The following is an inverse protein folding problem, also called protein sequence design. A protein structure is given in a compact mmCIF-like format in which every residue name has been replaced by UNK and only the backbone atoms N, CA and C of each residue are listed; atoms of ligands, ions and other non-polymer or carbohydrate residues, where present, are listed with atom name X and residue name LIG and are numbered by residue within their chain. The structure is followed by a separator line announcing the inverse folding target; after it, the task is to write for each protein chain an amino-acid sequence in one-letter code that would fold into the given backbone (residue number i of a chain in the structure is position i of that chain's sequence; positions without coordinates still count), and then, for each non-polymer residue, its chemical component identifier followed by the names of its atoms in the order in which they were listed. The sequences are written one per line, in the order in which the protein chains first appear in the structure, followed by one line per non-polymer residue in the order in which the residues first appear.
data_IF_166928687976
#
_entry.id   IF_166928687976
#
_cell.length_a   1.000
_cell.length_b   1.000
_cell.length_c   1.000
_cell.angle_alpha   90.00
_cell.angle_beta   90.00
_cell.angle_gamma   90.00
#
_symmetry.space_group_name_H-M   'P 1'
#
loop_
_entity.id
_entity.type
_entity.pdbx_description
1 polymer ?
#
# COMPACT_ATOMS: atom_id res chain seq x y z
N UNK A 1 5.39 -3.90 -3.30
CA UNK A 1 5.64 -3.04 -2.06
C UNK A 1 4.95 -1.46 -1.73
N UNK A 2 3.89 -1.91 -1.21
CA UNK A 2 2.91 -0.83 -0.71
C UNK A 2 3.77 0.12 0.28
N UNK A 3 4.35 1.38 -0.04
CA UNK A 3 4.91 2.35 0.71
C UNK A 3 3.83 2.72 1.53
N UNK A 4 3.31 2.73 2.74
CA UNK A 4 2.73 3.34 3.26
C UNK A 4 3.31 5.36 2.99
N UNK A 5 2.56 5.86 2.16
CA UNK A 5 2.83 7.59 1.43
C UNK A 5 2.03 7.70 3.11
N UNK A 6 3.35 8.22 3.88
CA UNK A 6 2.55 9.51 5.20
C UNK A 6 3.29 10.49 4.29
N UNK A 7 2.60 11.35 3.54
CA UNK A 7 3.27 12.49 3.32
C UNK A 7 2.91 13.05 4.59
N UNK A 8 3.19 13.81 5.43
CA UNK A 8 3.24 14.57 6.35
C UNK A 8 3.62 16.06 5.54
N UNK A 9 2.88 16.53 5.26
CA UNK A 9 3.46 18.35 4.54
C UNK A 9 3.77 18.97 5.26
N UNK A 10 5.33 19.28 5.31
CA UNK A 10 6.08 20.10 5.95
C UNK A 10 6.82 20.07 7.14
N UNK A 11 6.95 18.85 7.69
CA UNK A 11 7.63 18.69 9.06
C UNK A 11 8.54 18.02 8.46
N UNK A 12 9.97 18.35 8.90
CA UNK A 12 11.44 17.15 9.02
C UNK A 12 11.10 16.31 9.60
N UNK A 13 10.90 15.01 8.93
CA UNK A 13 10.90 13.53 9.07
C UNK A 13 11.37 13.01 10.48
N UNK A 14 10.85 12.92 11.29
CA UNK A 14 11.65 12.84 12.68
C UNK A 14 12.51 11.60 12.35
N UNK A 15 13.57 11.50 13.07
CA UNK A 15 14.58 10.64 13.46
C UNK A 15 14.31 9.72 14.35
N UNK A 16 14.85 8.00 14.35
CA UNK A 16 14.26 7.29 14.88
C UNK A 16 14.43 7.57 16.47
N UNK A 17 15.11 8.33 16.67
CA UNK A 17 15.94 8.85 18.41
C UNK A 17 14.76 9.57 18.85
N UNK A 18 13.73 10.47 18.01
CA UNK A 18 12.96 11.57 17.95
C UNK A 18 11.62 10.63 18.39
N UNK A 19 11.62 9.83 17.68
CA UNK A 19 10.47 8.31 17.91
C UNK A 19 10.13 7.99 19.41
N UNK A 20 11.82 7.60 19.45
CA UNK A 20 11.85 6.90 20.91
C UNK A 20 11.38 8.03 21.79
N UNK A 21 11.83 9.00 22.11
CA UNK A 21 11.79 9.92 22.90
C UNK A 21 10.23 10.08 22.81
N UNK A 22 9.35 10.46 21.94
CA UNK A 22 8.23 10.45 21.80
C UNK A 22 7.55 9.04 22.54
N UNK A 23 7.79 8.10 22.43
CA UNK A 23 6.85 6.72 23.12
C UNK A 23 7.43 7.14 24.38
N UNK A 24 8.33 7.49 25.15
CA UNK A 24 8.65 7.24 26.53
C UNK A 24 7.57 8.75 26.76
N UNK A 25 7.55 9.56 26.54
CA UNK A 25 6.37 10.92 26.76
C UNK A 25 5.18 9.91 26.94
N UNK A 26 4.67 9.57 26.23
CA UNK A 26 3.48 8.83 25.54
C UNK A 26 3.07 7.83 26.82
N UNK A 27 4.26 7.33 27.15
CA UNK A 27 3.84 6.48 28.47
C UNK A 27 3.71 7.46 29.01
N UNK A 28 4.57 7.88 29.89
CA UNK A 28 4.15 8.89 31.24
C UNK A 28 2.69 9.40 30.94
N UNK A 29 2.33 10.05 29.64
CA UNK A 29 0.92 10.60 29.97
C UNK A 29 0.04 9.77 29.85
N UNK A 30 0.22 8.39 29.17
CA UNK A 30 -1.31 7.66 28.89
C UNK A 30 -1.24 7.05 30.34
N UNK A 31 -0.20 7.20 31.62
CA UNK A 31 -0.25 6.64 33.30
C UNK A 31 -0.95 7.70 34.03
N UNK A 32 -1.24 8.75 33.40
CA UNK A 32 -1.42 10.31 33.86
C UNK A 32 -3.54 9.93 33.69
N UNK A 33 -3.44 9.58 32.02
CA UNK A 33 -4.60 9.80 31.84
C UNK A 33 -4.78 8.86 30.71
N UNK A 34 -5.05 7.56 31.51
CA UNK A 34 -5.36 6.07 30.85
C UNK A 34 -6.63 6.13 29.67
N UNK A 35 -7.61 6.90 29.88
CA UNK A 35 -9.02 6.76 29.08
C UNK A 35 -8.56 7.82 27.94
N UNK A 36 -6.99 8.60 28.02
CA UNK A 36 -7.13 9.19 26.80
C UNK A 36 -6.80 8.60 25.40
N UNK A 37 -7.90 8.06 24.63
CA UNK A 37 -7.58 6.90 23.53
C UNK A 37 -6.29 7.77 22.59
N UNK A 38 -6.37 9.02 22.39
CA UNK A 38 -5.52 9.30 21.12
C UNK A 38 -4.27 9.70 21.53
N UNK A 39 -3.75 9.42 23.04
CA UNK A 39 -2.13 9.34 23.55
C UNK A 39 -1.78 7.94 22.62
N UNK A 40 -2.94 7.06 23.17
CA UNK A 40 -1.93 5.48 22.65
C UNK A 40 -2.37 5.31 20.86
N UNK A 41 -3.54 5.99 20.47
CA UNK A 41 -3.09 6.00 18.72
C UNK A 41 -1.94 7.29 18.20
N UNK A 42 -1.07 7.95 19.10
CA UNK A 42 -0.33 8.50 18.74
C UNK A 42 1.25 7.90 19.30
N UNK A 43 0.97 6.86 19.96
CA UNK A 43 2.14 5.63 20.97
C UNK A 43 2.07 4.95 19.70
N UNK A 44 1.29 4.35 18.99
CA UNK A 44 0.88 3.26 18.47
C UNK A 44 1.52 3.74 17.08
N UNK A 45 1.39 5.07 16.71
CA UNK A 45 1.78 5.89 15.10
C UNK A 45 3.39 6.01 15.70
N UNK A 46 3.97 6.12 16.69
CA UNK A 46 5.53 6.10 16.81
C UNK A 46 5.99 4.84 17.09
N UNK A 47 5.46 3.94 17.14
CA UNK A 47 5.68 2.75 16.90
C UNK A 47 5.45 2.00 15.27
N UNK A 48 4.60 1.85 15.03
CA UNK A 48 5.10 2.29 13.58
C UNK A 48 6.26 2.91 12.91
N UNK A 49 6.04 4.08 12.86
CA UNK A 49 7.38 4.79 12.60
C UNK A 49 8.58 3.64 12.79
N UNK A 50 8.92 3.21 14.13
CA UNK A 50 10.15 2.87 14.92
C UNK A 50 9.76 0.81 14.30
N UNK A 51 9.08 0.75 13.46
CA UNK A 51 8.79 -0.63 12.73
C UNK A 51 8.67 -1.96 13.91
N UNK A 52 7.99 -1.47 15.09
CA UNK A 52 7.78 -2.09 16.17
C UNK A 52 6.35 -2.38 16.26
N UNK A 53 6.31 -3.46 14.99
CA UNK A 53 4.36 -3.83 14.71
C UNK A 53 3.61 -4.31 15.89
N UNK A 54 4.36 -5.32 17.13
CA UNK A 54 4.05 -5.66 18.03
C UNK A 54 3.44 -4.81 18.85
N UNK A 55 4.38 -3.59 19.43
CA UNK A 55 4.06 -2.55 19.96
C UNK A 55 2.68 -1.70 19.76
N UNK A 56 3.07 -0.97 18.66
CA UNK A 56 2.22 -0.56 17.27
C UNK A 56 0.41 -1.53 17.57
N UNK A 57 0.58 -2.68 17.43
CA UNK A 57 -0.70 -3.49 17.44
C UNK A 57 -1.40 -3.54 18.36
N UNK A 58 -0.97 -3.78 19.73
CA UNK A 58 -1.23 -4.18 20.72
C UNK A 58 -2.14 -2.84 21.47
N UNK A 59 -1.07 -1.42 21.21
CA UNK A 59 -2.00 -0.20 21.10
C UNK A 59 -3.50 0.70 20.50
N UNK A 60 -3.29 -0.39 19.25
CA UNK A 60 -4.40 -0.11 18.38
C UNK A 60 -5.62 -1.05 18.99
N UNK A 61 -5.40 -2.28 19.93
CA UNK A 61 -5.97 -3.33 20.53
C UNK A 61 -6.98 -2.65 21.76
N UNK A 62 -6.28 -1.92 22.18
CA UNK A 62 -6.17 -1.29 23.88
C UNK A 62 -7.09 -0.13 22.99
N UNK A 63 -7.46 0.53 22.06
CA UNK A 63 -8.35 1.65 21.72
C UNK A 63 -9.56 0.63 21.40
N UNK A 64 -9.21 -0.50 20.77
CA UNK A 64 -10.60 -0.87 19.51
C UNK A 64 -11.60 -1.81 21.00
N UNK A 65 -10.73 -1.69 21.85
CA UNK A 65 -11.74 -2.28 23.49
C UNK A 65 -12.40 -1.47 24.21
N UNK A 66 -12.12 -0.32 23.52
CA UNK A 66 -12.79 0.96 24.55
C UNK A 66 -13.91 1.01 23.22
N UNK A 67 -13.24 1.68 21.70
CA UNK A 67 -14.24 2.13 20.30
C UNK A 67 -13.82 0.92 19.66
N UNK A 68 -14.92 -0.08 19.73
CA UNK A 68 -14.71 -0.69 18.52
C UNK A 68 -14.82 0.35 16.70
N UNK A 69 -15.60 0.62 16.91
CA UNK A 69 -15.80 1.41 15.28
C UNK A 69 -14.38 2.33 15.21
N UNK A 70 -13.44 2.33 16.13
CA UNK A 70 -12.17 3.46 15.56
C UNK A 70 -11.43 2.92 14.24
N UNK A 71 -11.64 3.96 13.05
CA UNK A 71 -11.65 3.94 12.00
C UNK A 71 -10.11 3.81 11.95
N UNK A 72 -9.06 4.48 12.46
CA UNK A 72 -7.89 4.79 12.45
C UNK A 72 -7.08 3.75 13.15
N UNK A 73 -7.79 2.92 14.27
CA UNK A 73 -7.02 1.83 15.04
C UNK A 73 -7.51 0.43 14.10
N UNK A 74 -8.41 0.13 13.62
CA UNK A 74 -9.25 -0.78 12.76
C UNK A 74 -7.92 -0.75 11.56
N UNK A 75 -8.19 0.29 11.03
CA UNK A 75 -6.67 0.27 9.54
C UNK A 75 -5.34 -0.07 10.24
N UNK A 76 -4.85 0.80 11.34
CA UNK A 76 -3.25 0.70 11.11
C UNK A 76 -3.03 -0.78 11.75
N UNK A 77 -4.01 -1.52 12.58
CA UNK A 77 -3.88 -2.55 13.02
C UNK A 77 -3.41 -3.68 12.03
N UNK A 78 -4.85 -3.96 11.44
CA UNK A 78 -4.58 -4.31 9.90
C UNK A 78 -3.33 -4.48 9.49
N UNK A 79 -2.67 -3.33 9.04
CA UNK A 79 -1.52 -2.92 8.21
C UNK A 79 -0.42 -3.61 9.18
N UNK A 80 -0.38 -3.36 10.94
CA UNK A 80 0.44 -4.00 11.96
C UNK A 80 0.53 -5.78 11.45
N UNK A 81 -0.59 -6.20 11.62
CA UNK A 81 -0.68 -7.21 11.71
C UNK A 81 -0.90 -8.28 10.26
N UNK A 82 -0.51 -7.24 9.06
CA UNK A 82 0.07 -7.69 7.98
C UNK A 82 1.42 -7.69 7.87
N UNK A 83 2.38 -7.08 8.67
CA UNK A 83 3.34 -7.01 8.89
C UNK A 83 4.22 -8.38 9.76
N UNK A 84 3.21 -8.72 10.77
CA UNK A 84 3.71 -9.53 11.54
C UNK A 84 2.77 -11.09 10.83
N UNK A 85 2.25 -11.51 9.54
CA UNK A 85 1.88 -12.14 8.92
C UNK A 85 0.56 -12.91 9.75
N UNK A 86 -0.02 -11.75 10.24
CA UNK A 86 -1.45 -12.48 11.25
C UNK A 86 -2.70 -12.37 10.43
N UNK A 87 -2.48 -12.33 8.69
CA UNK A 87 -3.48 -12.21 7.54
C UNK A 87 -4.82 -12.32 7.61
N UNK A 88 -5.28 -13.28 8.69
CA UNK A 88 -6.43 -13.81 9.09
C UNK A 88 -7.30 -12.65 9.89
N UNK A 89 -6.66 -11.84 10.99
CA UNK A 89 -6.41 -11.11 11.93
C UNK A 89 -6.87 -9.74 11.05
N UNK A 90 -5.68 -9.57 9.92
CA UNK A 90 -5.72 -8.32 9.30
C UNK A 90 -6.87 -7.86 8.28
N UNK A 91 -7.78 -9.34 7.86
CA UNK A 91 -8.57 -9.48 6.76
C UNK A 91 -9.65 -9.01 7.54
N UNK A 92 -9.90 -9.52 8.93
CA UNK A 92 -10.99 -9.15 9.39
C UNK A 92 -11.20 -7.36 9.98
N UNK A 93 -10.32 -6.66 10.78
CA UNK A 93 -10.03 -5.44 10.72
C UNK A 93 -10.32 -4.62 9.13
N UNK A 94 -9.88 -5.23 8.11
CA UNK A 94 -10.21 -3.92 7.02
C UNK A 94 -11.33 -3.95 6.35
N UNK A 95 -11.75 -5.80 6.73
CA UNK A 95 -13.36 -5.57 6.73
C UNK A 95 -14.33 -4.95 7.53
N UNK A 96 -14.04 -4.82 8.61
CA UNK A 96 -14.79 -4.34 9.64
C UNK A 96 -14.69 -2.54 9.56
N UNK A 97 -13.33 -2.22 9.20
CA UNK A 97 -12.89 -0.67 8.50
C UNK A 97 -14.10 -0.46 7.42
N UNK A 98 -14.07 -1.10 6.26
CA UNK A 98 -14.83 -1.20 4.82
C UNK A 98 -16.36 -1.06 5.04
N UNK A 99 -16.90 -2.33 6.32
CA UNK A 99 -17.87 -2.13 6.61
C UNK A 99 -18.27 -0.58 7.33
N UNK A 100 -17.75 0.00 8.01
CA UNK A 100 -18.06 1.58 8.23
C UNK A 100 -18.08 2.44 7.12
N UNK A 101 -16.91 2.50 6.18
CA UNK A 101 -16.24 3.32 5.51
C UNK A 101 -15.96 2.71 4.07
N UNK A 102 -16.97 1.96 2.98
CA UNK A 102 -17.35 1.54 1.95
C UNK A 102 -16.35 2.08 1.14
N UNK A 103 -15.98 3.47 0.88
CA UNK A 103 -15.09 4.34 -0.06
C UNK A 103 -14.32 4.23 0.23
N UNK A 104 -12.83 3.91 0.75
CA UNK A 104 -11.66 3.96 1.06
C UNK A 104 -10.92 2.87 0.67
N UNK A 105 -10.24 3.54 -0.24
CA UNK A 105 -9.17 2.68 -1.47
C UNK A 105 -8.56 1.90 -0.55
N UNK A 106 -7.20 2.78 -0.13
CA UNK A 106 -6.11 2.29 0.99
C UNK A 106 -6.56 1.24 1.40
N UNK A 107 -8.01 1.51 2.62
CA UNK A 107 -7.96 -0.02 3.21
C UNK A 107 -8.50 -1.27 2.17
N UNK A 108 -9.25 -0.72 1.19
CA UNK A 108 -9.59 -1.84 -0.12
C UNK A 108 -8.69 -2.81 -0.94
N UNK A 109 -7.63 -1.81 -1.34
CA UNK A 109 -6.31 -2.22 -1.62
C UNK A 109 -5.65 -3.00 -0.37
N UNK A 110 -5.40 -2.68 0.84
CA UNK A 110 -4.89 -3.69 2.02
C UNK A 110 -5.63 -4.61 2.08
N UNK A 111 -7.17 -5.08 2.01
CA UNK A 111 -7.96 -5.94 2.43
C UNK A 111 -7.36 -6.96 1.14
N UNK A 112 -7.67 -6.14 -0.62
CA UNK A 112 -7.16 -6.77 -1.36
C UNK A 112 -5.63 -7.84 -1.53
N UNK A 113 -4.60 -7.17 -1.31
CA UNK A 113 -3.44 -7.73 -0.41
C UNK A 113 -3.41 -8.88 0.44
N UNK A 114 -4.39 -8.70 1.39
CA UNK A 114 -4.38 -9.58 2.62
C UNK A 114 -5.13 -10.75 2.11
N UNK A 115 -5.91 -10.81 0.93
CA UNK A 115 -6.32 -11.77 0.47
C UNK A 115 -5.43 -12.71 -0.20
N UNK A 116 -4.70 -12.15 -1.33
CA UNK A 116 -3.68 -12.49 -1.54
C UNK A 116 -2.31 -13.38 -0.85
N UNK A 117 -2.45 -12.92 0.41
CA UNK A 117 -1.31 -13.42 1.16
C UNK A 117 -2.12 -14.80 1.71
N UNK A 118 -3.37 -14.68 1.91
CA UNK A 118 -4.63 -15.83 2.45
C UNK A 118 -4.54 -16.90 1.05
N UNK A 119 -4.13 -16.61 0.38
CA UNK A 119 -3.86 -17.55 -0.98
C UNK A 119 -5.88 -17.82 -1.90
N UNK A 120 -6.41 -16.36 -1.56
CA UNK A 120 -7.75 -16.33 -1.62
C UNK A 120 -8.07 -15.60 -2.75
N UNK A 121 -7.72 -15.92 -3.69
CA UNK A 121 -7.06 -15.37 -5.24
C UNK A 121 -8.39 -14.38 -5.92
N UNK A 122 -9.68 -15.31 -5.62
CA UNK A 122 -11.19 -15.10 -6.01
C UNK A 122 -11.54 -13.49 -5.50
N UNK A 123 -11.60 -13.82 -4.35
CA UNK A 123 -11.87 -12.18 -3.50
C UNK A 123 -10.87 -11.63 -3.33
N UNK A 124 -9.25 -11.63 -3.79
CA UNK A 124 -8.88 -10.68 -4.23
C UNK A 124 -9.20 -9.94 -5.42
N UNK A 125 -9.38 -10.63 -6.19
CA UNK A 125 -9.49 -9.73 -7.59
C UNK A 125 -10.69 -9.01 -7.54
N UNK A 126 -12.01 -9.84 -6.86
CA UNK A 126 -12.99 -9.16 -6.78
C UNK A 126 -13.22 -7.62 -5.67
N UNK A 127 -12.00 -7.79 -4.73
CA UNK A 127 -11.77 -6.45 -4.17
C UNK A 127 -10.90 -4.99 -4.99
N UNK A 128 -10.04 -5.77 -5.59
CA UNK A 128 -9.25 -4.83 -6.76
C UNK A 128 -10.34 -4.26 -8.32
N UNK A 129 -10.86 -5.07 -8.53
CA UNK A 129 -12.34 -4.76 -9.55
C UNK A 129 -12.74 -4.15 -9.11
N UNK A 130 -13.32 -3.97 -7.79
CA UNK A 130 -14.50 -2.64 -7.21
C UNK A 130 -13.44 -1.53 -6.99
N UNK A 131 -12.42 -1.69 -6.80
CA UNK A 131 -11.36 -0.39 -6.53
C UNK A 131 -11.46 0.17 -7.75
N UNK A 132 -10.88 -0.55 -8.59
CA UNK A 132 -10.95 0.12 -10.21
C UNK A 132 -12.11 0.89 -10.65
N UNK A 133 -13.23 0.12 -9.81
CA UNK A 133 -14.57 0.82 -10.06
C UNK A 133 -15.51 1.88 -10.08
N UNK A 134 -14.77 2.12 -8.51
CA UNK A 134 -15.02 3.08 -7.54
C UNK A 134 -14.45 4.08 -7.51
N UNK A 135 -12.61 3.86 -7.89
CA UNK A 135 -11.37 4.72 -8.22
C UNK A 135 -11.39 4.91 -9.53
N UNK A 136 -11.89 5.50 -10.36
CA UNK A 136 -11.37 5.07 -12.13
C UNK A 136 -10.14 6.22 -12.34
N UNK A 137 -10.31 7.05 -11.84
CA UNK A 137 -9.23 8.08 -11.34
C UNK A 137 -7.57 8.06 -11.23
N UNK A 138 -8.04 6.68 -10.11
CA UNK A 138 -6.78 6.38 -9.16
C UNK A 138 -6.10 5.81 -9.88
N UNK A 139 -4.60 5.77 -10.39
CA UNK A 139 -3.26 5.30 -10.51
C UNK A 139 -3.30 4.08 -9.94
N UNK A 140 -2.97 4.10 -8.33
CA UNK A 140 -2.73 3.13 -7.36
C UNK A 140 -4.08 1.86 -7.44
N UNK A 141 -5.29 2.16 -8.01
CA UNK A 141 -5.97 1.25 -8.39
C UNK A 141 -6.38 0.27 -9.90
N UNK A 142 -5.31 1.36 -10.27
CA UNK A 142 -5.16 0.11 -11.93
C UNK A 142 -3.67 -0.22 -11.70
N UNK A 143 -2.76 0.00 -11.27
CA UNK A 143 -1.58 -0.84 -10.45
C UNK A 143 -1.43 -1.61 -9.60
N UNK A 144 -2.64 -1.78 -8.22
CA UNK A 144 -2.49 -2.92 -7.65
C UNK A 144 -3.40 -3.97 -8.94
N UNK A 145 -4.52 -3.35 -9.16
CA UNK A 145 -4.98 -4.71 -10.24
C UNK A 145 -3.93 -5.13 -11.38
N UNK A 146 -3.02 -4.55 -12.00
CA UNK A 146 -2.34 -5.12 -12.97
C UNK A 146 -1.16 -5.70 -12.59
N UNK A 147 -0.74 -5.48 -11.06
CA UNK A 147 0.50 -6.29 -10.03
C UNK A 147 -0.27 -7.32 -9.53
N UNK A 148 -1.41 -7.74 -9.54
CA UNK A 148 -2.39 -9.02 -9.53
C UNK A 148 -2.33 -9.80 -10.54
N UNK A 149 -2.85 -9.34 -11.57
CA UNK A 149 -3.15 -10.37 -12.91
C UNK A 149 -1.61 -10.34 -12.97
N UNK A 150 -0.42 -9.74 -13.22
CA UNK A 150 0.77 -9.76 -13.66
C UNK A 150 1.06 -11.27 -12.67
N UNK A 151 0.55 -11.21 -11.30
CA UNK A 151 1.17 -12.75 -10.51
C UNK A 151 0.07 -14.12 -11.23
N UNK A 152 -0.72 -13.61 -11.54
CA UNK A 152 -1.51 -14.67 -12.10
C UNK A 152 -1.61 -14.83 -13.47
N UNK A 153 -0.30 -14.48 -14.05
CA UNK A 153 0.12 -14.69 -15.46
C UNK A 153 -1.20 -13.84 -16.43
N UNK A 154 -1.70 -12.98 -15.88
CA UNK A 154 -3.36 -12.59 -16.83
C UNK A 154 -2.82 -11.16 -17.53
N UNK A 155 -1.22 -11.67 -18.54
CA UNK A 155 -0.33 -10.44 -19.09
C UNK A 155 -1.09 -9.82 -19.77
N UNK A 156 -2.27 -10.15 -21.02
CA UNK A 156 -2.92 -8.67 -21.57
C UNK A 156 -4.20 -8.01 -20.57
N UNK A 157 -4.45 -8.33 -19.66
CA UNK A 157 -5.11 -7.78 -18.77
C UNK A 157 -4.34 -6.66 -17.97
N UNK A 158 -3.51 -7.01 -17.37
CA UNK A 158 -1.96 -6.68 -16.27
C UNK A 158 -1.77 -5.54 -17.42
N UNK A 159 -1.66 -5.47 -18.72
CA UNK A 159 -1.03 -4.15 -19.64
C UNK A 159 -1.74 -3.36 -19.86
N UNK A 160 -3.24 -3.84 -19.97
CA UNK A 160 -4.33 -2.62 -20.20
C UNK A 160 -4.55 -1.67 -18.87
N UNK A 161 -4.17 -1.99 -17.81
CA UNK A 161 -4.30 -1.73 -16.28
C UNK A 161 -3.11 -0.80 -16.30
N UNK A 162 -1.87 -1.42 -16.36
CA UNK A 162 -0.34 -0.61 -16.52
C UNK A 162 -0.37 0.48 -17.96
N UNK A 163 -1.05 0.71 -18.58
CA UNK A 163 -1.29 1.43 -19.25
C UNK A 163 -2.46 2.64 -18.95
N UNK A 164 -3.69 2.69 -18.31
CA UNK A 164 -4.21 2.96 -17.41
C UNK A 164 -3.25 3.59 -16.40
N UNK A 165 -2.79 3.05 -15.64
CA UNK A 165 -2.01 3.80 -14.73
C UNK A 165 -0.81 4.77 -15.19
N UNK A 166 -0.78 4.80 -16.18
CA UNK A 166 -0.02 5.16 -17.02
C UNK A 166 -0.23 6.69 -18.11
N UNK A 167 -1.38 6.54 -18.20
CA UNK A 167 -2.33 7.18 -18.57
C UNK A 167 -2.51 8.64 -17.87
N UNK A 168 -3.09 7.88 -16.23
CA UNK A 168 -2.90 8.86 -15.05
C UNK A 168 -1.73 9.63 -14.52
N UNK A 169 -0.24 8.67 -14.62
CA UNK A 169 0.63 8.89 -14.21
C UNK A 169 2.06 8.50 -15.20
N UNK A 170 1.93 9.29 -16.27
CA UNK A 170 2.84 9.30 -17.26
C UNK A 170 4.33 9.20 -17.13
N UNK A 171 4.75 10.14 -15.81
CA UNK A 171 6.01 10.23 -15.62
C UNK A 171 6.83 9.49 -14.39
N UNK A 172 5.76 8.24 -13.96
CA UNK A 172 6.35 7.53 -12.98
C UNK A 172 6.91 6.32 -13.93
N UNK A 173 7.92 6.26 -13.00
CA UNK A 173 9.55 5.32 -13.83
C UNK A 173 8.41 4.02 -13.49
N UNK A 174 8.22 3.76 -11.98
CA UNK A 174 7.69 2.11 -11.40
C UNK A 174 6.95 1.73 -12.35
N UNK A 175 5.83 2.39 -12.64
CA UNK A 175 5.16 1.69 -13.69
C UNK A 175 5.38 1.57 -14.99
N UNK A 176 6.09 2.35 -15.60
CA UNK A 176 6.46 2.06 -16.81
C UNK A 176 8.05 0.80 -16.78
N UNK A 177 8.60 0.41 -15.62
CA UNK A 177 9.50 -0.40 -15.36
C UNK A 177 8.47 -1.93 -15.00
N UNK A 178 7.48 -1.62 -14.15
CA UNK A 178 6.55 -2.80 -14.53
C UNK A 178 5.45 -3.43 -15.73
N UNK A 179 5.02 -2.76 -16.34
CA UNK A 179 4.76 -2.54 -17.85
C UNK A 179 5.97 -3.52 -18.82
N UNK A 180 6.66 -3.01 -18.62
CA UNK A 180 8.48 -3.71 -19.43
C UNK A 180 8.56 -4.93 -19.06
N UNK A 181 8.42 -5.04 -17.97
CA UNK A 181 8.66 -6.38 -17.34
C UNK A 181 7.63 -7.39 -17.77
N UNK A 182 6.32 -6.98 -17.89
CA UNK A 182 5.45 -7.80 -18.65
C UNK A 182 5.54 -7.96 -20.00
N UNK A 183 6.10 -7.13 -20.32
CA UNK A 183 6.32 -7.28 -22.09
C UNK A 183 7.36 -7.83 -22.34
N UNK A 184 8.44 -7.83 -21.72
CA UNK A 184 9.73 -8.79 -21.27
C UNK A 184 9.38 -10.38 -21.19
N UNK A 185 8.43 -10.95 -20.44
CA UNK A 185 7.98 -12.54 -19.78
C UNK A 185 6.79 -12.69 -21.09
N UNK A 186 6.33 -12.01 -21.92
CA UNK A 186 5.58 -12.02 -23.15
C UNK A 186 6.90 -12.24 -24.25
N UNK A 187 8.34 -12.32 -24.71
CA UNK A 187 8.65 -12.22 -25.37
C UNK A 187 8.65 -10.91 -26.04
N UNK A 188 7.98 -9.27 -26.04
CA UNK A 188 7.64 -8.60 -27.07
C UNK A 188 8.03 -7.66 -26.45
N UNK A 189 9.85 -7.72 -26.51
CA UNK A 189 11.10 -7.05 -26.56
C UNK A 189 11.02 -5.55 -27.45
N UNK A 190 10.58 -5.72 -28.42
CA UNK A 190 10.37 -4.57 -29.60
C UNK A 190 9.19 -3.42 -28.76
N UNK A 191 8.16 -3.90 -28.12
CA UNK A 191 7.12 -2.72 -27.38
C UNK A 191 7.74 -2.67 -25.98
N UNK A 192 8.29 -3.51 -25.43
CA UNK A 192 9.24 -3.18 -24.03
C UNK A 192 10.15 -1.92 -24.37
N UNK A 193 11.08 -2.02 -25.41
CA UNK A 193 11.89 -0.68 -25.84
C UNK A 193 11.05 0.32 -26.31
N UNK A 194 9.98 0.06 -27.01
CA UNK A 194 9.09 1.74 -27.27
C UNK A 194 8.74 2.05 -26.30
N UNK A 195 8.43 1.58 -25.12
CA UNK A 195 7.59 1.81 -23.72
C UNK A 195 8.78 2.57 -23.29
N UNK A 196 9.87 1.81 -22.92
CA UNK A 196 11.13 2.27 -22.28
C UNK A 196 11.07 4.16 -23.16
N UNK A 197 11.24 4.17 -24.71
CA UNK A 197 11.72 5.44 -25.43
C UNK A 197 10.41 6.42 -24.81
N UNK A 198 9.16 6.09 -25.17
CA UNK A 198 8.25 6.62 -25.17
C UNK A 198 8.17 7.22 -23.85
N UNK A 199 8.83 6.66 -22.22
CA UNK A 199 8.83 7.23 -21.00
C UNK A 199 9.87 8.28 -21.12
N UNK A 200 11.45 7.88 -21.74
CA UNK A 200 11.96 8.99 -21.98
C UNK A 200 11.61 10.32 -22.91
N UNK A 201 10.72 10.28 -23.78
CA UNK A 201 9.95 11.12 -24.40
C UNK A 201 9.66 12.16 -23.59
N UNK A 202 8.79 11.10 -22.44
CA UNK A 202 7.59 12.22 -22.04
C UNK A 202 8.88 12.68 -20.79
N UNK A 203 10.01 12.19 -20.33
CA UNK A 203 10.89 13.36 -19.21
C UNK A 203 11.39 11.87 -18.19
N UNK A 204 11.31 11.24 -18.06
CA UNK A 204 11.93 10.50 -17.41
C UNK A 204 13.46 10.23 -18.06
N UNK A 205 14.24 10.13 -16.75
CA UNK A 205 16.01 10.20 -17.28
C UNK A 205 16.38 8.73 -17.81
N UNK A 206 17.06 8.52 -18.65
CA UNK A 206 17.50 7.23 -19.54
C UNK A 206 18.09 6.63 -18.27
N UNK A 207 19.03 7.34 -17.65
CA UNK A 207 19.88 6.73 -16.90
C UNK A 207 19.17 5.68 -15.82
N UNK A 208 17.87 5.95 -15.31
CA UNK A 208 16.87 5.09 -14.79
C UNK A 208 16.14 4.27 -15.08
N UNK A 209 16.51 3.90 -16.15
CA UNK A 209 15.84 2.93 -16.97
C UNK A 209 16.67 1.78 -18.01
N UNK A 210 18.23 2.13 -17.61
CA UNK A 210 19.33 1.43 -18.02
C UNK A 210 19.16 0.11 -18.47
N UNK A 211 18.70 -0.63 -17.00
CA UNK A 211 18.94 -1.83 -16.56
C UNK A 211 17.82 -2.60 -17.92
N UNK A 212 16.72 -2.11 -18.19
CA UNK A 212 15.74 -2.10 -18.63
C UNK A 212 15.96 -2.19 -20.17
N UNK A 213 16.64 -1.63 -20.43
CA UNK A 213 17.22 -1.29 -22.19
C UNK A 213 17.97 -2.32 -22.13
N UNK A 214 19.08 -2.97 -21.27
CA UNK A 214 19.92 -4.41 -21.59
C UNK A 214 18.87 -5.11 -21.36
N UNK A 215 18.17 -5.49 -20.99
CA UNK A 215 17.08 -6.79 -20.84
C UNK A 215 16.33 -6.65 -22.40
N UNK A 216 16.24 -5.45 -22.65
CA UNK A 216 15.57 -5.78 -24.44
C UNK A 216 16.27 -6.10 -25.59
N UNK A 217 17.36 -5.86 -25.27
CA UNK A 217 18.36 -6.41 -26.57
C UNK A 217 18.66 -8.02 -26.79
#
# INVERSE_FOLDING_TARGET
MIAAMFVALGAAAQTPKQWRDSVSVLIEQINLYPQNLELRLKKAEANINLQQWEYARDEYSAVLKKDEKNLAALYFRAFCQTQLRQYSFARADYEAFLAIQPEHLEARLGLAHVLQLLGRKTDAADELNRAVQMFPDSTDAYAARAAFETQQEQYDAALYDWDEALRLAPKNAELVVSKVDVLLRLGRKKEARAALDQAVKQGINRAALREWYDKCK
#
